data_IF_758194106760
#
_entry.id   IF_758194106760
#
_cell.length_a   1.000
_cell.length_b   1.000
_cell.length_c   1.000
_cell.angle_alpha   90.00
_cell.angle_beta   90.00
_cell.angle_gamma   90.00
#
_symmetry.space_group_name_H-M   'P 1'
#
loop_
_entity.id
_entity.type
_entity.pdbx_description
1 polymer ?
#
# COMPACT_ATOMS: atom_id res chain seq x y z
N UNK A 1 5.77 -4.24 5.67
CA UNK A 1 4.21 -4.82 6.46
C UNK A 1 4.73 -5.53 7.54
N UNK A 2 5.50 -6.79 7.55
CA UNK A 2 5.99 -7.85 8.34
C UNK A 2 6.30 -7.22 9.66
N UNK A 3 7.37 -6.41 9.54
CA UNK A 3 7.71 -5.56 11.19
C UNK A 3 6.80 -5.20 11.47
N UNK A 4 5.71 -4.61 10.99
CA UNK A 4 4.67 -3.90 11.95
C UNK A 4 3.62 -5.17 12.62
N UNK A 5 3.71 -6.44 11.64
CA UNK A 5 2.99 -7.13 12.17
C UNK A 5 3.47 -7.96 13.41
N UNK A 6 5.26 -7.92 12.96
CA UNK A 6 5.57 -8.76 14.27
C UNK A 6 6.24 -8.06 15.34
N UNK A 7 5.74 -6.82 15.59
CA UNK A 7 6.00 -5.97 16.86
C UNK A 7 4.49 -5.81 17.33
N UNK A 8 4.04 -5.35 16.76
CA UNK A 8 1.91 -5.08 17.51
C UNK A 8 1.21 -6.39 16.94
N UNK A 9 1.63 -7.74 16.69
CA UNK A 9 0.38 -8.66 15.97
C UNK A 9 -0.48 -8.49 15.10
N UNK A 10 -0.73 -9.84 14.83
CA UNK A 10 -2.01 -9.66 13.19
C UNK A 10 -2.71 -8.70 13.31
N UNK A 11 -3.01 -9.00 14.47
CA UNK A 11 -4.90 -8.43 14.68
C UNK A 11 -4.60 -6.56 14.39
N UNK A 12 -3.43 -6.13 15.17
CA UNK A 12 -3.31 -4.72 14.81
C UNK A 12 -2.88 -4.41 12.89
N UNK A 13 -2.21 -5.62 12.27
CA UNK A 13 -1.75 -5.54 11.27
C UNK A 13 -3.13 -5.48 10.13
N UNK A 14 -4.27 -6.18 10.54
CA UNK A 14 -5.25 -6.55 9.98
C UNK A 14 -6.37 -5.74 9.81
N UNK A 15 -6.16 -4.37 11.24
CA UNK A 15 -6.69 -3.40 11.44
C UNK A 15 -6.16 -1.93 10.11
N UNK A 16 -4.94 -2.37 9.92
CA UNK A 16 -4.39 -1.18 9.20
C UNK A 16 -4.63 -1.63 7.77
N UNK A 17 -5.28 -2.76 7.36
CA UNK A 17 -5.28 -3.66 5.91
C UNK A 17 -7.03 -3.06 5.53
N UNK A 18 -7.61 -3.33 6.53
CA UNK A 18 -8.94 -2.84 6.85
C UNK A 18 -9.45 -1.34 6.62
N UNK A 19 -8.06 -0.64 7.45
CA UNK A 19 -8.14 0.55 7.21
C UNK A 19 -7.97 1.19 5.96
N UNK A 20 -6.61 0.65 5.18
CA UNK A 20 -6.11 1.01 3.39
C UNK A 20 -7.52 0.66 2.97
N UNK A 21 -8.30 -0.32 2.90
CA UNK A 21 -9.02 -0.55 2.28
C UNK A 21 -10.11 -0.01 1.76
N UNK A 22 -10.73 0.46 2.84
CA UNK A 22 -12.13 1.40 3.06
C UNK A 22 -11.39 3.12 2.61
N UNK A 23 -10.24 3.32 2.33
CA UNK A 23 -9.50 4.68 1.67
C UNK A 23 -9.55 3.91 0.45
N UNK A 24 -8.97 2.93 0.22
CA UNK A 24 -9.07 2.65 -1.31
C UNK A 24 -10.54 2.85 -1.75
N UNK A 25 -11.17 2.50 -1.20
CA UNK A 25 -12.80 2.38 -1.80
C UNK A 25 -13.25 3.11 -1.71
N UNK A 26 -13.27 4.17 -0.94
CA UNK A 26 -13.85 5.70 -1.09
C UNK A 26 -13.20 6.43 -2.35
N UNK A 27 -11.65 6.42 -2.30
CA UNK A 27 -11.17 7.03 -3.45
C UNK A 27 -11.81 6.78 -4.71
N UNK A 28 -11.27 5.45 -4.99
CA UNK A 28 -11.44 4.87 -6.39
C UNK A 28 -13.15 5.08 -6.47
N UNK A 29 -13.82 4.37 -5.71
CA UNK A 29 -15.34 4.04 -6.56
C UNK A 29 -15.55 6.06 -6.64
N UNK A 30 -15.39 6.89 -5.87
CA UNK A 30 -15.61 8.17 -6.17
C UNK A 30 -15.47 8.65 -7.39
N UNK A 31 -14.22 8.01 -7.83
CA UNK A 31 -13.63 8.28 -9.50
C UNK A 31 -14.53 7.36 -10.50
N UNK A 32 -15.41 6.50 -10.03
CA UNK A 32 -15.75 5.61 -11.25
C UNK A 32 -15.08 4.60 -11.77
N UNK A 33 -14.19 4.03 -10.68
CA UNK A 33 -13.37 2.82 -10.85
C UNK A 33 -13.52 1.83 -10.20
N UNK A 34 -13.13 0.56 -9.49
CA UNK A 34 -13.05 -0.32 -9.33
C UNK A 34 -11.84 -1.08 -8.48
N UNK A 35 -12.04 -1.53 -7.26
CA UNK A 35 -11.40 -2.23 -6.22
C UNK A 35 -11.51 -3.62 -6.22
N UNK A 36 -10.48 -4.65 -6.00
CA UNK A 36 -10.44 -5.67 -5.67
C UNK A 36 -9.19 -5.93 -5.07
N UNK A 37 -9.72 -6.74 -3.55
CA UNK A 37 -8.52 -7.51 -3.07
C UNK A 37 -7.90 -8.48 -3.26
N UNK A 38 -6.84 -8.59 -3.35
CA UNK A 38 -5.78 -9.99 -4.11
C UNK A 38 -5.83 -10.79 -2.85
N UNK A 39 -4.97 -10.41 -1.53
CA UNK A 39 -5.01 -11.07 -0.37
C UNK A 39 -3.72 -10.45 0.31
N UNK A 40 -3.74 -10.62 1.91
CA UNK A 40 -2.97 -10.60 2.93
C UNK A 40 -3.42 -8.88 2.65
N UNK A 41 -2.15 -7.61 2.27
CA UNK A 41 -1.32 -6.45 2.28
C UNK A 41 -2.11 -6.16 0.40
N UNK A 42 -2.41 -6.36 -0.29
CA UNK A 42 -2.43 -6.62 -1.77
C UNK A 42 -3.60 -6.35 -2.18
N UNK A 43 -3.80 -5.12 -3.22
CA UNK A 43 -5.22 -4.71 -3.60
C UNK A 43 -4.76 -4.31 -5.17
N UNK A 44 -5.76 -4.64 -5.85
CA UNK A 44 -5.79 -4.15 -7.21
C UNK A 44 -6.92 -2.78 -7.63
N UNK A 45 -6.53 -2.23 -8.17
CA UNK A 45 -7.65 -1.16 -8.62
C UNK A 45 -7.66 -0.82 -10.09
N UNK A 46 -8.92 -0.97 -11.07
CA UNK A 46 -9.23 -0.35 -12.23
C UNK A 46 -9.87 1.24 -12.39
N UNK A 47 -9.31 2.12 -12.83
CA UNK A 47 -9.49 3.72 -12.72
C UNK A 47 -9.61 4.35 -14.06
N UNK A 48 -10.48 5.59 -14.31
CA UNK A 48 -10.54 6.06 -15.47
C UNK A 48 -8.98 6.68 -15.81
N UNK A 49 -8.87 6.62 -16.99
CA UNK A 49 -7.23 7.05 -17.57
C UNK A 49 -7.14 8.62 -17.53
N UNK A 50 -8.61 9.04 -17.10
CA UNK A 50 -8.92 10.74 -16.87
C UNK A 50 -8.17 11.26 -15.16
N UNK A 51 -8.33 10.49 -14.60
CA UNK A 51 -8.05 10.63 -13.00
C UNK A 51 -7.27 9.94 -12.23
N UNK A 52 -6.72 8.68 -12.81
CA UNK A 52 -5.85 7.43 -12.29
C UNK A 52 -4.58 8.29 -11.36
N UNK A 53 -3.85 9.41 -11.64
CA UNK A 53 -2.91 9.89 -11.40
C UNK A 53 -3.02 10.80 -9.73
N UNK A 54 -4.32 11.79 -9.76
CA UNK A 54 -4.85 12.02 -8.91
C UNK A 54 -5.37 11.30 -7.61
N UNK A 55 -6.33 10.05 -8.21
CA UNK A 55 -6.86 9.13 -7.44
C UNK A 55 -5.43 8.98 -6.58
N UNK A 56 -4.15 8.33 -7.03
CA UNK A 56 -2.86 7.65 -6.49
C UNK A 56 -2.42 8.66 -5.76
N UNK A 57 -1.88 9.82 -5.83
CA UNK A 57 -2.00 10.61 -4.87
C UNK A 57 -2.56 10.66 -3.98
N UNK A 58 -3.64 10.91 -3.95
CA UNK A 58 -4.68 11.21 -3.33
C UNK A 58 -4.67 10.07 -2.08
N UNK A 59 -4.36 8.63 -2.76
CA UNK A 59 -4.64 7.29 -1.48
C UNK A 59 -3.41 7.69 -0.92
N UNK A 60 -1.79 7.99 -1.61
CA UNK A 60 -1.03 7.84 -0.97
C UNK A 60 -0.66 8.84 0.23
N UNK A 61 -1.36 10.35 0.10
CA UNK A 61 -0.97 11.35 0.77
C UNK A 61 -2.32 10.73 2.30
N UNK A 62 -3.02 10.48 1.85
CA UNK A 62 -4.27 10.37 3.00
C UNK A 62 -3.78 9.27 4.03
N UNK A 63 -3.19 7.96 3.33
CA UNK A 63 -2.66 6.58 4.28
C UNK A 63 -1.06 7.25 4.59
N UNK A 64 -0.17 8.09 4.32
CA UNK A 64 1.34 8.62 4.78
C UNK A 64 0.06 9.35 6.22
N UNK A 65 -0.60 10.37 5.88
CA UNK A 65 -1.14 10.78 7.10
C UNK A 65 -1.86 10.17 8.31
N UNK A 66 -2.50 9.28 7.68
CA UNK A 66 -3.09 8.27 9.08
C UNK A 66 -1.85 7.11 9.54
N UNK A 67 -1.14 6.75 8.88
CA UNK A 67 0.16 5.92 8.91
C UNK A 67 0.01 5.58 10.92
N UNK A 68 0.54 7.01 10.93
CA UNK A 68 1.19 7.17 12.19
C UNK A 68 0.12 7.25 13.38
N UNK A 69 -0.97 7.34 13.40
CA UNK A 69 -2.10 6.62 13.74
C UNK A 69 -2.14 5.29 14.29
N UNK A 70 -1.40 4.05 13.86
CA UNK A 70 -1.39 2.80 13.82
C UNK A 70 -0.69 2.82 15.18
N UNK A 71 0.31 3.46 15.57
CA UNK A 71 1.84 3.14 16.23
C UNK A 71 1.46 3.88 18.19
N UNK A 72 2.22 3.26 18.46
CA UNK A 72 2.16 3.82 20.17
C UNK A 72 2.37 4.76 20.22
N UNK A 73 2.44 5.69 20.91
CA UNK A 73 2.82 6.88 21.29
C UNK A 73 4.73 7.39 21.18
N UNK A 74 4.87 6.27 21.76
CA UNK A 74 6.59 5.87 22.13
C UNK A 74 7.05 5.54 20.79
N UNK A 75 6.36 5.04 19.93
CA UNK A 75 7.20 4.50 18.41
C UNK A 75 7.03 6.27 17.73
N UNK A 76 5.80 6.53 17.59
CA UNK A 76 5.02 7.79 17.03
C UNK A 76 6.31 8.82 16.82
N UNK A 77 6.67 8.71 18.23
CA UNK A 77 8.04 9.95 18.46
C UNK A 77 9.00 9.22 17.82
N UNK A 78 9.70 8.51 17.35
CA UNK A 78 10.17 7.98 16.86
C UNK A 78 10.55 8.09 15.62
N UNK A 79 9.05 7.84 14.75
CA UNK A 79 8.44 8.30 13.59
C UNK A 79 8.75 6.49 12.93
N UNK A 80 8.77 6.12 13.82
CA UNK A 80 8.63 4.00 13.51
C UNK A 80 8.95 3.11 14.32
N UNK A 81 9.62 2.07 14.52
CA UNK A 81 9.47 0.86 15.26
C UNK A 81 10.57 0.33 14.88
N UNK A 82 11.65 0.00 16.06
CA UNK A 82 12.53 -0.33 16.44
C UNK A 82 12.30 -2.07 16.62
N UNK A 83 13.45 -3.09 15.61
CA UNK A 83 13.03 -4.49 15.85
C UNK A 83 14.20 -5.06 16.44
N UNK A 84 14.49 -5.98 17.69
CA UNK A 84 15.16 -6.73 17.77
C UNK A 84 14.96 -7.96 16.94
N UNK A 85 16.36 -8.56 16.31
CA UNK A 85 17.20 -9.56 15.52
C UNK A 85 17.24 -10.99 16.70
N UNK A 86 17.27 -11.60 16.57
CA UNK A 86 17.82 -12.73 17.13
C UNK A 86 18.97 -13.00 17.31
N UNK A 87 19.56 -12.37 16.62
CA UNK A 87 21.09 -12.29 16.73
C UNK A 87 21.63 -11.50 17.40
N UNK A 88 20.72 -10.45 18.27
CA UNK A 88 21.38 -9.27 18.64
C UNK A 88 21.43 -7.94 18.00
N UNK A 89 20.92 -7.75 16.74
CA UNK A 89 21.18 -6.49 15.99
C UNK A 89 19.57 -5.70 16.19
N UNK A 90 19.56 -4.17 16.52
CA UNK A 90 18.41 -3.01 16.39
C UNK A 90 18.32 -3.15 15.31
N UNK A 91 17.05 -3.53 14.03
CA UNK A 91 16.64 -2.62 13.29
C UNK A 91 15.65 -1.52 13.10
N UNK A 92 15.93 -0.38 12.98
CA UNK A 92 14.51 0.73 13.21
C UNK A 92 13.99 0.63 11.31
N UNK A 93 12.35 0.44 11.52
CA UNK A 93 11.70 0.26 10.09
C UNK A 93 10.75 1.59 10.66
N UNK A 94 10.62 2.62 9.68
CA UNK A 94 9.99 3.91 9.72
C UNK A 94 8.36 3.26 9.45
N UNK A 95 7.69 4.30 9.69
CA UNK A 95 5.86 3.68 9.67
C UNK A 95 5.61 3.41 8.28
N UNK A 96 4.44 2.06 8.22
CA UNK A 96 3.82 1.65 7.22
C UNK A 96 3.77 2.38 6.15
N UNK A 97 4.35 2.19 5.19
CA UNK A 97 3.85 3.28 3.47
C UNK A 97 3.26 2.19 2.52
N UNK A 98 2.47 2.53 1.74
CA UNK A 98 1.75 1.84 0.81
C UNK A 98 2.96 2.36 -0.49
N UNK A 99 2.84 1.32 -1.91
CA UNK A 99 3.40 1.45 -2.84
C UNK A 99 2.20 1.70 -4.41
N UNK A 100 2.13 2.24 -5.09
CA UNK A 100 0.80 1.86 -6.19
C UNK A 100 1.90 1.55 -7.30
N UNK A 101 1.78 0.62 -7.99
CA UNK A 101 2.30 0.71 -9.20
C UNK A 101 1.02 0.82 -10.73
N UNK A 102 1.22 1.37 -11.42
CA UNK A 102 0.18 2.03 -12.45
C UNK A 102 0.67 1.54 -13.83
N UNK A 103 -0.34 1.16 -14.84
CA UNK A 103 0.31 0.65 -16.21
C UNK A 103 -1.08 1.37 -17.01
N UNK A 104 -1.05 2.26 -17.71
CA UNK A 104 -1.91 3.20 -18.40
C UNK A 104 -2.28 1.90 -19.47
N UNK A 105 -3.56 1.99 -19.83
CA UNK A 105 -4.16 0.99 -21.07
C UNK A 105 -4.71 2.17 -22.04
N UNK A 106 -3.92 2.49 -22.80
CA UNK A 106 -4.53 3.52 -23.97
C UNK A 106 -4.84 2.96 -25.76
N UNK A 107 -4.69 1.25 -25.84
CA UNK A 107 -5.00 0.85 -27.07
C UNK A 107 -5.54 -0.16 -27.04
N UNK A 108 -7.05 -0.49 -27.12
CA UNK A 108 -7.77 -1.74 -26.67
C UNK A 108 -7.13 -3.02 -27.56
N UNK A 109 -6.26 -2.81 -28.20
CA UNK A 109 -5.30 -4.37 -29.00
C UNK A 109 -5.73 -5.14 -28.02
N UNK A 110 -5.71 -6.84 -28.35
CA UNK A 110 -6.34 -7.49 -27.37
C UNK A 110 -4.95 -7.76 -26.32
N UNK A 111 -4.54 -7.42 -25.27
CA UNK A 111 -4.17 -7.28 -24.00
C UNK A 111 -4.61 -8.15 -23.24
N UNK A 112 -4.04 -9.75 -23.12
CA UNK A 112 -4.56 -10.57 -22.07
C UNK A 112 -4.64 -10.06 -20.93
N UNK A 113 -5.51 -9.94 -19.86
CA UNK A 113 -5.31 -9.91 -18.36
C UNK A 113 -4.44 -10.31 -17.58
N UNK A 114 -3.52 -11.52 -18.11
CA UNK A 114 -2.52 -12.53 -17.57
C UNK A 114 -1.09 -11.55 -17.87
N UNK A 115 -0.93 -10.81 -19.26
CA UNK A 115 0.08 -9.95 -19.21
C UNK A 115 0.12 -8.91 -18.54
N UNK A 116 -1.05 -8.08 -18.33
CA UNK A 116 -1.15 -6.74 -17.63
C UNK A 116 -0.75 -7.18 -15.98
N UNK A 117 -1.39 -8.39 -15.31
CA UNK A 117 -1.11 -8.64 -14.14
C UNK A 117 0.46 -8.74 -14.46
N UNK A 118 1.25 -9.40 -15.14
CA UNK A 118 2.96 -9.61 -14.87
C UNK A 118 3.50 -8.38 -15.08
N UNK A 119 3.33 -7.41 -15.89
CA UNK A 119 4.07 -6.12 -15.72
C UNK A 119 3.48 -5.60 -14.54
N UNK A 120 2.20 -5.21 -14.12
CA UNK A 120 2.38 -4.76 -12.89
C UNK A 120 2.49 -5.35 -11.61
N UNK A 121 2.93 -6.76 -11.80
CA UNK A 121 3.85 -7.30 -10.68
C UNK A 121 4.97 -6.91 -10.39
N UNK A 122 6.12 -6.69 -11.95
CA UNK A 122 7.26 -6.37 -11.78
C UNK A 122 7.38 -4.53 -11.56
N UNK A 123 6.47 -3.82 -11.76
CA UNK A 123 6.32 -2.35 -11.70
C UNK A 123 6.18 -2.32 -10.24
N UNK A 124 5.17 -3.31 -9.52
CA UNK A 124 4.92 -3.31 -7.89
C UNK A 124 6.37 -3.78 -7.21
N UNK A 125 7.23 -4.88 -7.88
CA UNK A 125 8.34 -4.66 -7.24
C UNK A 125 9.65 -3.74 -7.45
N UNK A 126 9.44 -3.02 -8.52
CA UNK A 126 10.29 -1.90 -8.57
C UNK A 126 10.10 -0.75 -7.67
N UNK A 127 8.73 -0.47 -7.32
CA UNK A 127 7.90 0.64 -6.31
C UNK A 127 8.44 -0.04 -4.97
N UNK A 128 8.34 -1.04 -4.89
CA UNK A 128 9.17 -0.85 -2.75
C UNK A 128 10.42 -1.11 -3.38
N UNK A 129 11.39 -0.97 -3.77
CA UNK A 129 12.81 -0.77 -3.96
C UNK A 129 13.04 1.09 -3.79
N UNK A 130 12.09 1.79 -4.10
CA UNK A 130 11.86 3.45 -3.74
C UNK A 130 11.52 3.31 -2.33
N UNK A 131 12.08 4.05 -1.28
CA UNK A 131 11.30 4.19 0.35
C UNK A 131 10.32 5.67 -0.57
N UNK A 132 9.07 5.03 0.34
CA UNK A 132 8.39 5.74 0.05
C UNK A 132 8.57 6.79 1.56
#
# INVERSE_FOLDING_TARGET
FKAFNDAYGYARGDHVIISLSRLLQAQVESAGGFIGHIGGDDFMMLLPLGHWETVCQQILHSFEVMAPGFYEEKDRQQGGISIESRQGGVTFFPFVSVSIAVKPITDPAPCKALEIAAQLSELKHQAKKTAG
#
